data_IF_609274888739
#
_entry.id   IF_609274888739
#
_cell.length_a   1.000
_cell.length_b   1.000
_cell.length_c   1.000
_cell.angle_alpha   90.00
_cell.angle_beta   90.00
_cell.angle_gamma   90.00
#
_symmetry.space_group_name_H-M   'P 1'
#
loop_
_entity.id
_entity.type
_entity.pdbx_description
1 polymer ?
#
# COMPACT_ATOMS: atom_id res chain seq x y z
N UNK A 1 9.05 8.74 -16.41
CA UNK A 1 7.93 9.17 -15.40
C UNK A 1 8.00 8.21 -14.39
N UNK A 2 7.83 8.43 -13.51
CA UNK A 2 7.18 7.39 -12.50
C UNK A 2 6.19 6.47 -12.37
N UNK A 3 6.17 5.15 -12.15
CA UNK A 3 5.50 4.21 -11.97
C UNK A 3 4.21 5.21 -11.18
N UNK A 4 3.13 4.94 -11.77
CA UNK A 4 2.21 5.52 -10.75
C UNK A 4 1.25 3.74 -10.05
N UNK A 5 0.99 4.12 -9.27
CA UNK A 5 0.04 2.49 -8.25
C UNK A 5 -1.00 3.41 -7.87
N UNK A 6 -2.11 2.62 -8.74
CA UNK A 6 -3.47 2.31 -8.12
C UNK A 6 -3.99 1.00 -7.33
N UNK A 7 -4.95 1.32 -6.27
CA UNK A 7 -5.74 0.32 -5.73
C UNK A 7 -6.44 -0.35 -6.73
N UNK A 8 -6.28 -2.28 -6.39
CA UNK A 8 -7.22 -3.01 -8.35
C UNK A 8 -8.66 -2.28 -8.45
N UNK A 9 -9.10 -2.86 -6.93
CA UNK A 9 -10.53 -2.34 -7.03
C UNK A 9 -10.90 -2.19 -5.36
N UNK A 10 -11.74 -0.78 -4.92
CA UNK A 10 -12.05 -0.88 -3.38
C UNK A 10 -12.91 -1.76 -3.25
N UNK A 11 -13.43 -2.34 -3.89
CA UNK A 11 -14.34 -3.99 -3.96
C UNK A 11 -13.58 -5.60 -3.65
N UNK A 12 -12.68 -5.09 -4.24
CA UNK A 12 -11.32 -6.46 -4.31
C UNK A 12 -11.03 -6.82 -3.06
N UNK A 13 -10.72 -6.02 -1.86
CA UNK A 13 -9.92 -5.98 -0.92
C UNK A 13 -10.58 -5.30 0.59
N UNK A 14 -10.87 -6.41 0.88
CA UNK A 14 -11.41 -6.33 2.71
C UNK A 14 -10.40 -5.38 3.69
N UNK A 15 -10.48 -4.69 3.92
CA UNK A 15 -9.59 -4.17 5.18
C UNK A 15 -10.59 -4.74 6.60
N UNK A 16 -9.25 -5.23 7.85
CA UNK A 16 -10.04 -5.51 8.86
C UNK A 16 -8.51 -5.32 9.79
N UNK A 17 -9.16 -3.71 10.67
CA UNK A 17 -8.02 -3.33 11.29
C UNK A 17 -8.51 -3.95 12.83
N UNK A 18 -6.94 -5.00 13.35
CA UNK A 18 -6.86 -5.60 14.53
C UNK A 18 -6.32 -4.42 15.16
N UNK A 19 -6.07 -4.79 16.42
CA UNK A 19 -5.28 -3.69 17.31
C UNK A 19 -3.76 -3.48 16.48
N UNK A 20 -3.09 -4.16 16.30
CA UNK A 20 -1.68 -3.67 15.89
C UNK A 20 -1.25 -4.29 14.30
N UNK A 21 -2.25 -4.95 13.89
CA UNK A 21 -2.22 -5.58 12.59
C UNK A 21 -3.20 -5.39 11.73
N UNK A 22 -2.97 -5.18 10.43
CA UNK A 22 -4.77 -5.56 9.58
C UNK A 22 -4.51 -6.73 8.55
N UNK A 23 -5.55 -6.85 8.62
CA UNK A 23 -5.97 -7.95 8.12
C UNK A 23 -6.81 -7.81 6.65
N UNK A 24 -5.93 -8.05 5.45
CA UNK A 24 -6.26 -7.74 4.00
C UNK A 24 -6.57 -9.22 3.28
N UNK A 25 -7.96 -9.14 3.64
CA UNK A 25 -9.05 -10.06 2.66
C UNK A 25 -8.87 -9.82 0.92
N UNK A 26 -8.29 -10.83 -0.05
CA UNK A 26 -8.76 -10.33 -1.23
C UNK A 26 -9.48 -10.98 -1.73
N UNK A 27 -9.90 -10.90 -2.31
CA UNK A 27 -11.60 -11.10 -2.91
C UNK A 27 -11.34 -11.90 -4.17
N UNK A 28 -10.74 -12.06 -5.09
CA UNK A 28 -10.31 -12.56 -6.26
C UNK A 28 -9.40 -13.74 -5.91
N UNK A 29 -8.52 -13.36 -5.22
CA UNK A 29 -7.47 -15.02 -4.44
C UNK A 29 -7.65 -15.67 -3.59
N UNK A 30 -9.03 -15.14 -2.84
CA UNK A 30 -9.60 -15.53 -1.70
C UNK A 30 -8.51 -16.12 -0.77
N UNK A 31 -7.27 -14.82 -0.73
CA UNK A 31 -5.82 -15.24 0.48
C UNK A 31 -6.47 -13.78 1.50
N UNK A 32 -6.23 -14.41 2.04
CA UNK A 32 -6.12 -13.44 4.05
C UNK A 32 -4.77 -12.98 4.02
N UNK A 33 -4.26 -11.82 3.96
CA UNK A 33 -2.65 -11.33 4.30
C UNK A 33 -3.02 -10.48 5.45
N UNK A 34 -2.39 -11.27 6.42
CA UNK A 34 -1.76 -10.34 7.67
C UNK A 34 -0.58 -9.40 7.75
N UNK A 35 -0.88 -7.96 7.72
CA UNK A 35 -0.42 -7.49 7.91
C UNK A 35 -0.15 -6.57 8.62
N UNK A 36 1.28 -5.44 8.99
CA UNK A 36 1.49 -4.35 9.93
C UNK A 36 2.00 -3.06 8.78
N UNK A 37 2.11 -1.87 9.84
CA UNK A 37 2.84 -1.25 9.45
C UNK A 37 3.95 -1.32 8.28
N UNK A 38 4.61 -0.16 7.54
CA UNK A 38 3.81 0.75 6.48
C UNK A 38 2.75 0.09 6.30
N UNK A 39 2.44 -1.20 5.44
CA UNK A 39 1.60 -1.45 4.26
C UNK A 39 0.20 -1.01 4.39
N UNK A 40 -0.67 -1.06 5.53
CA UNK A 40 -2.12 -0.76 5.41
C UNK A 40 -2.01 0.53 5.23
N UNK A 41 -0.74 1.61 5.73
CA UNK A 41 -1.34 2.76 5.82
C UNK A 41 -0.38 3.11 3.88
N UNK A 42 0.10 2.08 3.56
CA UNK A 42 0.31 2.29 2.20
C UNK A 42 -1.19 2.35 0.80
N UNK A 43 -1.28 1.25 1.35
CA UNK A 43 -3.55 0.98 0.73
C UNK A 43 -3.89 1.87 1.43
N UNK A 44 -4.31 2.37 2.17
CA UNK A 44 -5.30 3.38 2.92
C UNK A 44 -4.78 4.85 2.20
N UNK A 45 -3.27 4.95 1.93
CA UNK A 45 -3.13 6.28 0.86
C UNK A 45 -3.69 5.94 -0.84
N UNK A 46 -3.75 5.07 -1.06
CA UNK A 46 -4.64 4.34 -2.67
C UNK A 46 -5.47 4.26 -2.61
N UNK A 47 -6.38 4.04 -1.50
CA UNK A 47 -8.24 4.06 -1.29
C UNK A 47 -8.80 4.78 -1.73
N UNK A 48 -8.17 6.48 -1.91
CA UNK A 48 -9.03 7.14 -2.45
C UNK A 48 -9.14 7.72 -3.94
N UNK A 49 -8.10 6.43 -4.78
CA UNK A 49 -9.01 6.25 -6.06
C UNK A 49 -8.05 6.83 -7.12
N UNK A 50 -6.78 7.69 -6.80
CA UNK A 50 -6.15 8.61 -6.99
C UNK A 50 -4.72 7.81 -7.89
N UNK A 51 -4.45 7.41 -8.71
CA UNK A 51 -3.10 7.02 -9.14
C UNK A 51 -1.97 7.76 -8.63
N UNK A 52 -0.84 6.95 -7.87
CA UNK A 52 -0.31 8.15 -6.84
C UNK A 52 1.05 7.63 -6.89
N UNK A 53 2.27 8.33 -7.17
CA UNK A 53 3.68 7.29 -7.18
C UNK A 53 4.57 7.47 -6.14
N UNK A 54 5.27 6.58 -5.93
CA UNK A 54 6.00 6.41 -4.65
C UNK A 54 6.42 7.27 -4.00
N UNK A 55 6.99 8.39 -4.58
CA UNK A 55 7.59 9.73 -3.94
C UNK A 55 6.18 10.28 -2.98
N UNK A 56 4.96 10.58 -3.95
CA UNK A 56 3.81 10.58 -3.32
C UNK A 56 3.20 10.43 -2.06
N UNK A 57 3.35 8.64 -2.66
CA UNK A 57 2.95 7.62 -1.06
C UNK A 57 3.75 7.65 -0.14
N UNK A 58 5.05 7.96 -0.07
CA UNK A 58 6.07 8.37 0.83
C UNK A 58 6.04 9.38 1.57
N UNK A 59 5.69 10.89 0.81
CA UNK A 59 5.16 12.48 1.33
C UNK A 59 3.79 12.09 2.33
N UNK A 60 3.11 11.39 2.10
CA UNK A 60 1.48 10.92 2.76
C UNK A 60 2.17 10.31 3.82
N UNK A 61 2.89 9.01 4.12
CA UNK A 61 3.32 8.52 4.73
C UNK A 61 4.14 9.60 5.97
N UNK A 62 5.15 10.53 5.34
CA UNK A 62 5.96 11.42 6.45
C UNK A 62 5.06 11.84 6.79
N UNK A 63 3.92 12.22 6.37
CA UNK A 63 2.99 13.59 7.30
C UNK A 63 2.34 12.52 8.67
N UNK A 64 2.25 11.35 8.37
CA UNK A 64 1.53 10.60 9.44
C UNK A 64 2.26 9.69 10.65
N UNK A 65 3.44 9.46 9.60
CA UNK A 65 4.50 8.17 9.79
C UNK A 65 5.93 8.69 10.03
N UNK A 66 6.69 8.51 11.14
CA UNK A 66 8.11 8.18 10.47
C UNK A 66 8.87 7.34 9.79
N UNK A 67 8.93 7.54 8.59
CA UNK A 67 9.57 6.28 7.84
C UNK A 67 11.00 6.24 7.77
N UNK A 68 11.20 7.06 8.51
CA UNK A 68 13.02 7.01 8.67
C UNK A 68 13.47 7.62 7.84
N UNK A 69 14.91 7.54 7.21
CA UNK A 69 15.57 8.83 6.36
C UNK A 69 15.69 8.40 4.84
N UNK A 70 15.17 9.46 4.04
CA UNK A 70 14.31 9.66 2.94
C UNK A 70 15.20 8.98 1.83
N UNK A 71 16.33 8.66 1.96
CA UNK A 71 17.12 7.78 1.07
C UNK A 71 16.84 5.94 1.04
N UNK A 72 16.62 5.42 2.39
CA UNK A 72 16.17 4.17 2.85
C UNK A 72 14.26 4.31 2.73
N UNK A 73 13.77 4.79 3.02
CA UNK A 73 12.49 5.00 3.00
C UNK A 73 12.11 4.70 1.53
N UNK A 74 11.89 5.68 0.58
CA UNK A 74 12.13 5.10 -0.67
C UNK A 74 11.99 4.19 -1.35
N UNK A 75 13.09 3.30 -1.54
CA UNK A 75 13.50 2.08 -1.77
C UNK A 75 12.40 1.06 -0.61
N UNK A 76 12.00 1.17 -0.10
CA UNK A 76 11.31 0.11 1.11
C UNK A 76 10.11 0.78 0.50
N UNK A 77 9.07 1.42 0.12
CA UNK A 77 8.14 1.98 0.09
C UNK A 77 8.25 1.36 -1.24
N UNK A 78 8.96 1.55 -2.15
CA UNK A 78 9.16 0.64 -4.08
C UNK A 78 8.84 -0.50 -3.60
N UNK A 79 9.72 -1.36 -3.00
CA UNK A 79 9.60 -2.80 -2.37
C UNK A 79 8.25 -3.69 -2.35
N UNK A 80 7.49 -2.63 -0.82
CA UNK A 80 6.36 -2.77 -0.61
C UNK A 80 5.15 -2.75 -1.71
N UNK A 81 4.56 -1.89 -2.95
CA UNK A 81 4.50 -1.99 -3.85
C UNK A 81 4.36 -2.88 -4.96
N UNK A 82 5.88 -3.46 -4.73
CA UNK A 82 6.16 -4.36 -5.75
C UNK A 82 5.71 -5.68 -5.35
N UNK A 83 5.77 -5.85 -3.81
CA UNK A 83 4.70 -6.92 -3.33
C UNK A 83 3.59 -7.09 -3.39
N UNK A 84 3.23 -5.81 -3.34
CA UNK A 84 1.30 -5.54 -3.30
C UNK A 84 1.01 -5.56 -4.51
N UNK A 85 1.31 -5.25 -5.59
CA UNK A 85 1.67 -5.65 -7.08
C UNK A 85 1.39 -7.10 -7.37
N UNK A 86 2.63 -7.95 -6.51
CA UNK A 86 2.10 -9.36 -6.89
C UNK A 86 1.91 -10.01 -6.47
N UNK A 87 0.89 -9.38 -5.54
CA UNK A 87 -0.33 -10.19 -4.70
C UNK A 87 -1.66 -9.98 -5.67
N UNK A 88 -1.52 -8.96 -6.21
CA UNK A 88 -2.50 -8.93 -6.81
C UNK A 88 -3.29 -6.97 -6.05
N UNK A 89 -2.66 -6.21 -4.86
CA UNK A 89 -4.12 -5.74 -4.53
C UNK A 89 -3.34 -4.18 -5.24
N UNK A 90 -2.38 -4.01 -5.40
CA UNK A 90 -2.30 -3.14 -6.03
C UNK A 90 -1.69 -3.15 -7.89
N UNK A 91 -2.08 -2.26 -8.52
CA UNK A 91 -1.99 -2.15 -9.84
C UNK A 91 -0.91 -0.89 -10.41
N UNK A 92 -0.31 -0.92 -11.81
CA UNK A 92 0.46 0.23 -12.42
C UNK A 92 -0.67 0.82 -12.93
N UNK A 93 -1.16 2.09 -13.53
CA UNK A 93 -1.98 3.23 -13.93
C UNK A 93 -1.39 3.35 -15.31
#
# INVERSE_FOLDING_TARGET
MPARYCQDSPDAILCCALEDMVLLYHRPSGQTNMTISPVPEILATLDDGAALTADEILGQLALRYDPGEPGEALPLVEAHLAELAALGLVRIA
#
